data_IF_251907181950
#
_entry.id   IF_251907181950
#
_cell.length_a   1.000
_cell.length_b   1.000
_cell.length_c   1.000
_cell.angle_alpha   90.00
_cell.angle_beta   90.00
_cell.angle_gamma   90.00
#
_symmetry.space_group_name_H-M   'P 1'
#
loop_
_entity.id
_entity.type
_entity.pdbx_description
1 polymer ?
#
# COMPACT_ATOMS: atom_id res chain seq x y z
N UNK A 1 36.14 -48.48 -18.85
CA UNK A 1 36.59 -48.82 -20.46
C UNK A 1 36.45 -47.42 -21.51
N UNK A 2 38.20 -46.97 -21.44
CA UNK A 2 38.00 -45.80 -21.55
C UNK A 2 37.99 -45.71 -23.37
N UNK A 3 37.47 -44.74 -23.33
CA UNK A 3 37.68 -43.76 -24.61
C UNK A 3 37.42 -44.02 -25.59
N UNK A 4 36.85 -43.56 -26.25
CA UNK A 4 36.64 -43.17 -27.91
C UNK A 4 37.33 -42.29 -27.89
N UNK A 5 39.36 -42.52 -28.81
CA UNK A 5 40.04 -42.21 -29.30
C UNK A 5 40.57 -42.51 -30.53
N UNK A 6 39.71 -42.07 -31.42
CA UNK A 6 40.64 -41.58 -32.44
C UNK A 6 39.42 -40.49 -33.25
N UNK A 7 40.67 -39.78 -33.43
CA UNK A 7 39.87 -38.09 -34.57
C UNK A 7 38.87 -37.99 -34.94
N UNK A 8 38.96 -39.20 -35.95
CA UNK A 8 37.65 -39.07 -36.76
C UNK A 8 36.76 -40.47 -36.04
N UNK A 9 36.70 -40.32 -35.44
CA UNK A 9 35.31 -41.51 -34.98
C UNK A 9 34.77 -40.53 -33.87
N UNK A 10 35.49 -39.60 -33.55
CA UNK A 10 35.15 -38.18 -32.53
C UNK A 10 33.97 -37.25 -33.46
N UNK A 11 34.94 -37.07 -34.67
CA UNK A 11 34.50 -35.77 -36.09
C UNK A 11 33.33 -36.82 -36.50
N UNK A 12 33.12 -37.93 -36.78
CA UNK A 12 31.77 -38.66 -37.19
C UNK A 12 31.09 -38.40 -36.21
N UNK A 13 31.00 -38.73 -35.14
CA UNK A 13 29.99 -38.45 -33.85
C UNK A 13 29.22 -37.68 -33.95
N UNK A 14 30.13 -36.62 -33.74
CA UNK A 14 29.60 -34.89 -33.60
C UNK A 14 28.77 -34.93 -35.14
N UNK A 15 29.70 -35.14 -36.23
CA UNK A 15 28.73 -34.66 -37.71
C UNK A 15 27.15 -35.47 -37.63
N UNK A 16 27.21 -37.08 -36.88
CA UNK A 16 25.85 -37.21 -36.50
C UNK A 16 25.35 -36.80 -35.57
N UNK A 17 25.71 -36.31 -34.62
CA UNK A 17 24.27 -35.35 -33.71
C UNK A 17 23.73 -34.42 -33.99
N UNK A 18 24.63 -33.70 -34.97
CA UNK A 18 24.37 -32.41 -35.98
C UNK A 18 23.77 -32.99 -36.84
N UNK A 19 23.33 -33.67 -37.48
CA UNK A 19 22.49 -34.27 -39.08
C UNK A 19 21.23 -34.53 -37.82
N UNK A 20 21.15 -35.14 -37.13
CA UNK A 20 20.40 -36.08 -36.12
C UNK A 20 19.47 -34.82 -35.51
N UNK A 21 20.03 -34.04 -34.63
CA UNK A 21 19.59 -33.04 -33.72
C UNK A 21 19.75 -31.70 -33.83
N UNK A 22 20.16 -31.59 -35.46
CA UNK A 22 20.33 -29.77 -35.88
C UNK A 22 19.45 -29.25 -36.00
N UNK A 23 18.31 -29.90 -36.38
CA UNK A 23 16.84 -28.94 -36.46
C UNK A 23 16.45 -28.47 -35.18
N UNK A 24 16.13 -29.31 -33.99
CA UNK A 24 15.80 -29.23 -32.76
C UNK A 24 16.88 -28.37 -31.54
N UNK A 25 17.96 -28.25 -32.29
CA UNK A 25 19.06 -27.61 -31.95
C UNK A 25 18.71 -26.14 -32.26
N UNK A 26 18.46 -25.90 -33.13
CA UNK A 26 17.97 -24.38 -34.07
C UNK A 26 16.95 -23.93 -33.74
N UNK A 27 16.02 -24.73 -33.58
CA UNK A 27 14.52 -24.39 -33.05
C UNK A 27 14.86 -24.00 -31.13
N UNK A 28 15.78 -24.51 -30.59
CA UNK A 28 15.71 -24.32 -29.25
C UNK A 28 16.75 -23.09 -29.20
N UNK A 29 17.26 -22.99 -30.08
CA UNK A 29 18.25 -21.94 -29.83
C UNK A 29 17.05 -20.48 -30.37
N UNK A 30 16.41 -20.73 -31.23
CA UNK A 30 15.15 -19.71 -32.28
C UNK A 30 14.34 -19.18 -30.65
N UNK A 31 14.10 -19.95 -30.00
CA UNK A 31 12.65 -20.03 -29.05
C UNK A 31 13.83 -20.24 -27.46
N UNK A 32 15.09 -20.21 -27.46
CA UNK A 32 15.62 -19.75 -26.07
C UNK A 32 15.72 -18.16 -26.60
N UNK A 33 16.34 -17.73 -27.78
CA UNK A 33 16.74 -16.26 -27.81
C UNK A 33 15.67 -15.38 -28.35
N UNK A 34 14.74 -15.65 -28.10
CA UNK A 34 13.42 -14.93 -28.16
C UNK A 34 12.63 -14.94 -27.74
N UNK A 35 12.67 -15.86 -26.21
CA UNK A 35 12.20 -15.71 -25.17
C UNK A 35 12.90 -14.46 -24.13
N UNK A 36 14.41 -14.85 -24.55
CA UNK A 36 15.36 -13.74 -23.89
C UNK A 36 15.39 -12.10 -24.42
N UNK A 37 14.78 -12.17 -25.56
CA UNK A 37 14.65 -10.72 -25.82
C UNK A 37 13.60 -10.20 -25.56
N UNK A 38 12.10 -11.23 -25.71
CA UNK A 38 10.98 -10.87 -25.42
C UNK A 38 11.08 -10.50 -23.60
N UNK A 39 11.59 -10.69 -22.83
CA UNK A 39 11.45 -10.65 -21.80
C UNK A 39 12.01 -9.86 -21.16
N UNK A 40 13.51 -9.33 -21.89
CA UNK A 40 14.11 -8.22 -21.73
C UNK A 40 13.44 -7.13 -22.01
N UNK A 41 12.73 -6.86 -23.65
CA UNK A 41 11.75 -5.87 -24.04
C UNK A 41 10.89 -5.97 -23.01
N UNK A 42 9.98 -6.70 -22.51
CA UNK A 42 9.01 -6.54 -21.28
C UNK A 42 9.46 -5.56 -20.54
N UNK A 43 10.81 -5.98 -19.89
CA UNK A 43 11.81 -5.67 -18.26
C UNK A 43 11.78 -4.42 -18.65
N UNK A 44 12.26 -3.80 -19.58
CA UNK A 44 12.97 -2.55 -20.19
C UNK A 44 11.75 -1.62 -20.18
N UNK A 45 10.63 -2.23 -20.78
CA UNK A 45 9.22 -1.59 -21.04
C UNK A 45 8.58 -1.15 -19.62
N UNK A 46 8.59 -1.69 -18.28
CA UNK A 46 8.25 -1.85 -16.70
C UNK A 46 9.19 -0.84 -16.47
N UNK A 47 10.53 -1.12 -16.58
CA UNK A 47 11.45 -0.22 -15.95
C UNK A 47 10.87 1.59 -16.37
N UNK A 48 10.95 1.23 -17.51
CA UNK A 48 10.96 2.96 -18.40
C UNK A 48 9.43 3.14 -18.18
N UNK A 49 8.04 2.95 -18.05
CA UNK A 49 6.90 3.41 -17.40
C UNK A 49 7.10 3.38 -16.09
N UNK A 50 8.08 2.53 -15.44
CA UNK A 50 7.87 3.18 -13.72
C UNK A 50 8.82 4.68 -13.71
N UNK A 51 10.00 4.35 -14.29
CA UNK A 51 10.56 5.82 -14.45
C UNK A 51 9.80 7.24 -14.43
N UNK A 52 9.31 7.15 -15.28
CA UNK A 52 8.17 8.18 -15.75
C UNK A 52 7.39 8.82 -15.26
N UNK A 53 6.74 7.90 -14.43
CA UNK A 53 5.50 7.83 -13.64
C UNK A 53 6.15 8.41 -12.09
N UNK A 54 7.57 8.02 -12.11
CA UNK A 54 8.55 8.34 -10.88
C UNK A 54 8.73 10.05 -10.74
N UNK A 55 8.75 10.12 -12.08
CA UNK A 55 9.18 11.89 -12.63
C UNK A 55 8.35 12.86 -12.74
N UNK A 56 7.10 12.53 -13.23
CA UNK A 56 5.74 13.28 -13.03
C UNK A 56 5.14 13.36 -11.50
N UNK A 57 5.38 12.34 -10.75
CA UNK A 57 4.77 12.09 -9.37
C UNK A 57 5.42 13.47 -8.91
N UNK A 58 7.62 13.47 -9.05
CA UNK A 58 7.96 14.40 -8.65
C UNK A 58 7.70 15.64 -8.81
N UNK A 59 7.36 15.47 -10.44
CA UNK A 59 7.04 17.48 -10.47
C UNK A 59 5.47 17.67 -9.92
N UNK A 60 4.22 16.31 -9.86
CA UNK A 60 3.28 16.67 -9.10
C UNK A 60 3.36 17.47 -7.50
N UNK A 61 4.58 16.15 -6.92
CA UNK A 61 4.24 16.85 -5.16
C UNK A 61 5.16 18.18 -5.34
N UNK A 62 6.11 18.89 -5.96
CA UNK A 62 6.94 19.96 -6.35
C UNK A 62 5.57 20.91 -6.32
N UNK A 63 4.82 20.86 -6.94
CA UNK A 63 3.64 21.48 -7.60
C UNK A 63 2.76 22.01 -6.49
N UNK A 64 2.99 23.88 -6.85
CA UNK A 64 1.96 24.30 -5.78
C UNK A 64 0.40 24.31 -6.35
N UNK A 65 0.18 23.83 -7.15
CA UNK A 65 -1.29 23.54 -7.05
C UNK A 65 -1.40 21.73 -7.18
N UNK A 66 -0.81 21.21 -6.31
CA UNK A 66 -1.21 19.56 -6.14
C UNK A 66 -2.46 18.80 -6.49
N UNK A 67 -3.87 20.05 -5.72
CA UNK A 67 -4.92 19.73 -5.82
C UNK A 67 -5.95 19.46 -7.12
N UNK A 68 -5.06 20.59 -7.92
CA UNK A 68 -6.19 20.81 -9.23
C UNK A 68 -4.95 19.63 -10.32
N UNK A 69 -3.86 19.29 -9.72
CA UNK A 69 -2.87 18.49 -11.16
C UNK A 69 -3.18 16.69 -10.65
N UNK A 70 -3.45 16.57 -9.40
CA UNK A 70 -3.48 15.08 -8.83
C UNK A 70 -4.47 13.87 -8.78
N UNK A 71 -5.95 14.68 -10.13
CA UNK A 71 -6.86 13.48 -10.33
C UNK A 71 -6.58 12.98 -11.92
N UNK A 72 -5.76 13.99 -12.81
CA UNK A 72 -5.31 14.00 -13.83
C UNK A 72 -3.63 13.03 -13.96
N UNK A 73 -3.34 12.80 -12.55
CA UNK A 73 -2.10 12.31 -12.45
C UNK A 73 -2.27 10.58 -12.23
N UNK A 74 -3.06 10.70 -11.39
CA UNK A 74 -4.18 9.49 -10.51
C UNK A 74 -4.68 8.66 -11.78
N UNK A 75 -5.13 9.55 -12.65
CA UNK A 75 -6.27 8.44 -13.65
C UNK A 75 -5.24 8.53 -14.84
N UNK A 76 -3.93 8.91 -14.85
CA UNK A 76 -3.04 8.33 -16.22
C UNK A 76 -2.26 7.31 -15.83
N UNK A 77 -1.66 7.25 -14.17
CA UNK A 77 -1.19 6.44 -13.44
C UNK A 77 -1.71 4.96 -12.65
N UNK A 78 -3.05 5.23 -12.67
CA UNK A 78 -3.62 3.76 -12.25
C UNK A 78 -3.40 2.61 -11.71
N UNK A 79 -2.72 1.99 -12.67
CA UNK A 79 -2.07 0.57 -11.87
C UNK A 79 -0.69 0.55 -11.25
N UNK A 80 0.02 1.70 -11.15
CA UNK A 80 1.14 2.12 -10.08
C UNK A 80 0.68 2.43 -8.96
N UNK A 81 1.80 2.18 -7.66
CA UNK A 81 1.94 2.78 -6.47
C UNK A 81 1.76 4.42 -6.93
N UNK A 82 2.32 4.82 -7.53
CA UNK A 82 2.53 6.50 -8.01
C UNK A 82 1.37 7.01 -7.41
N UNK A 83 0.24 6.27 -8.41
CA UNK A 83 -1.40 7.09 -8.37
C UNK A 83 -1.75 6.97 -6.62
N UNK A 84 -1.46 5.81 -6.09
CA UNK A 84 -2.01 5.69 -4.51
C UNK A 84 -1.23 7.26 -4.00
N UNK A 85 0.13 6.82 -3.70
CA UNK A 85 1.18 8.51 -3.10
C UNK A 85 0.06 9.67 -3.69
N UNK A 86 -0.07 9.57 -5.11
CA UNK A 86 -0.54 11.08 -5.21
C UNK A 86 -1.67 11.24 -4.43
N UNK A 87 -3.08 10.70 -4.56
CA UNK A 87 -3.73 10.95 -3.59
C UNK A 87 -3.81 10.87 -2.19
N UNK A 88 -2.59 10.40 -1.62
CA UNK A 88 -2.34 10.76 -0.36
C UNK A 88 -1.25 12.05 -0.06
N UNK A 89 -1.26 12.68 -1.16
CA UNK A 89 -0.64 14.10 -1.11
C UNK A 89 -1.48 14.95 -1.38
N UNK A 90 -2.33 14.43 -2.37
CA UNK A 90 -3.93 15.29 -2.32
C UNK A 90 -4.48 15.16 -0.94
N UNK A 91 -4.74 14.12 -0.37
CA UNK A 91 -5.23 14.23 0.56
C UNK A 91 -5.51 15.05 1.74
N UNK A 92 -3.52 15.28 1.60
CA UNK A 92 -2.95 15.46 2.71
C UNK A 92 -3.09 17.85 2.61
N UNK A 93 -3.00 17.61 1.23
CA UNK A 93 -3.41 19.31 0.70
C UNK A 93 -4.40 19.62 0.97
N UNK A 94 -5.83 18.77 0.67
CA UNK A 94 -6.92 19.28 0.79
C UNK A 94 -6.98 19.38 2.51
N UNK A 95 -6.59 18.65 3.13
CA UNK A 95 -6.76 18.84 4.83
C UNK A 95 -5.94 19.96 5.04
N UNK A 96 -4.89 20.68 4.85
CA UNK A 96 -3.82 21.81 4.73
C UNK A 96 -5.34 22.81 4.24
N UNK A 97 -5.53 22.87 3.36
CA UNK A 97 -6.50 23.56 2.57
C UNK A 97 -8.51 23.59 3.29
N UNK A 98 -8.24 23.29 4.75
CA UNK A 98 -9.84 23.04 4.99
C UNK A 98 -10.61 22.40 4.66
N UNK A 99 -10.40 21.53 3.56
CA UNK A 99 -11.24 20.78 2.31
C UNK A 99 -11.29 19.69 2.62
N UNK A 100 -11.89 19.35 3.67
CA UNK A 100 -12.37 18.03 4.60
C UNK A 100 -13.23 16.56 3.95
N UNK A 101 -13.63 17.37 2.78
CA UNK A 101 -14.59 16.40 2.34
C UNK A 101 -14.08 15.87 1.01
N UNK A 102 -13.08 16.91 0.32
CA UNK A 102 -11.91 16.70 -0.84
C UNK A 102 -11.12 15.71 -0.29
N UNK A 103 -10.53 15.87 0.98
CA UNK A 103 -9.74 14.93 1.70
C UNK A 103 -10.26 13.45 2.06
N UNK A 104 -11.56 13.00 2.32
CA UNK A 104 -12.24 12.06 2.63
C UNK A 104 -12.44 11.54 1.40
N UNK A 105 -12.80 11.90 0.00
CA UNK A 105 -12.86 11.97 -1.42
C UNK A 105 -11.43 11.47 -1.64
N UNK A 106 -10.38 11.85 -1.73
CA UNK A 106 -9.22 11.23 -1.65
C UNK A 106 -8.78 9.95 -1.06
N UNK A 107 -8.74 9.53 0.23
CA UNK A 107 -8.70 8.67 1.17
C UNK A 107 -9.67 7.67 0.84
N UNK A 108 -11.12 7.68 0.43
CA UNK A 108 -11.64 6.59 0.46
C UNK A 108 -11.50 5.94 -0.90
N UNK A 109 -10.91 7.09 -2.19
CA UNK A 109 -10.32 6.17 -3.58
C UNK A 109 -9.12 5.29 -3.21
N UNK A 110 -8.05 5.84 -2.10
CA UNK A 110 -6.97 4.92 -1.89
C UNK A 110 -7.78 3.37 -1.29
N UNK A 111 -8.66 3.52 -0.24
CA UNK A 111 -9.02 2.49 0.52
C UNK A 111 -9.61 1.66 -0.58
N UNK A 112 -10.31 2.18 -1.97
CA UNK A 112 -10.85 1.26 -2.74
C UNK A 112 -9.88 0.66 -3.95
N UNK A 113 -9.15 1.42 -3.97
CA UNK A 113 -7.89 0.98 -5.13
C UNK A 113 -6.64 1.01 -4.90
N UNK A 114 -6.53 1.16 -3.66
CA UNK A 114 -4.51 0.80 -3.55
C UNK A 114 -4.65 -0.78 -3.00
N UNK A 115 -3.14 -0.93 -3.59
CA UNK A 115 -2.86 -2.67 -3.97
C UNK A 115 -2.53 -3.48 -2.45
N UNK A 116 -2.12 -2.23 -1.87
CA UNK A 116 -0.76 -2.77 -0.75
C UNK A 116 -2.50 -2.63 0.76
N UNK A 117 -2.07 -3.40 1.45
CA UNK A 117 -3.10 -3.66 2.60
C UNK A 117 -2.39 -2.62 3.80
N UNK A 118 -1.22 -2.40 3.70
CA UNK A 118 -0.91 -1.29 4.95
C UNK A 118 -0.93 -0.26 4.03
N UNK A 119 -0.85 0.45 2.84
CA UNK A 119 -1.42 1.52 2.66
C UNK A 119 -2.74 1.65 2.57
N UNK A 120 -4.05 0.91 2.41
CA UNK A 120 -5.16 1.01 2.40
C UNK A 120 -5.43 0.98 4.17
N UNK A 121 -4.97 0.18 5.44
CA UNK A 121 -4.71 0.66 6.69
C UNK A 121 -4.34 1.90 7.13
N UNK A 122 -3.57 2.66 5.97
CA UNK A 122 -2.92 3.94 6.64
C UNK A 122 -4.24 4.92 6.01
N UNK A 123 -4.78 4.84 4.81
CA UNK A 123 -5.73 5.96 4.37
C UNK A 123 -7.39 5.29 4.93
N UNK A 124 -7.36 4.37 5.78
CA UNK A 124 -8.64 3.80 7.02
C UNK A 124 -8.46 4.36 8.01
N UNK A 125 -7.44 4.52 8.89
CA UNK A 125 -6.90 5.10 9.68
C UNK A 125 -7.22 6.72 9.63
N UNK A 126 -6.43 7.43 8.48
CA UNK A 126 -6.61 8.98 8.25
C UNK A 126 -8.12 9.23 7.91
N UNK A 127 -8.84 8.24 6.96
CA UNK A 127 -9.98 8.75 6.96
C UNK A 127 -11.20 9.00 8.22
N UNK A 128 -10.90 7.96 9.15
CA UNK A 128 -12.07 8.02 10.26
C UNK A 128 -11.06 9.05 10.97
N UNK A 129 -9.95 10.14 10.98
CA UNK A 129 -9.95 10.96 11.82
C UNK A 129 -10.46 11.91 11.17
N UNK A 130 -10.25 12.51 9.64
CA UNK A 130 -11.69 13.21 9.01
C UNK A 130 -12.54 13.58 9.20
N UNK A 131 -13.68 12.25 9.51
CA UNK A 131 -14.77 11.63 9.89
C UNK A 131 -15.21 12.42 11.25
N UNK A 132 -13.91 12.08 11.66
CA UNK A 132 -14.39 13.01 13.67
C UNK A 132 -13.86 14.00 13.43
N UNK A 133 -13.35 14.76 12.56
CA UNK A 133 -12.71 15.83 13.06
C UNK A 133 -14.28 16.84 11.94
N UNK A 134 -14.67 15.79 11.18
CA UNK A 134 -15.89 16.56 10.46
C UNK A 134 -17.84 15.84 11.79
N UNK A 135 -17.73 15.42 12.75
CA UNK A 135 -18.45 14.88 13.61
C UNK A 135 -19.28 14.07 12.90
N UNK A 136 -18.77 13.51 11.65
CA UNK A 136 -19.40 11.86 11.32
C UNK A 136 -18.82 10.53 12.30
N UNK A 137 -19.68 10.59 13.31
CA UNK A 137 -19.14 9.61 14.09
C UNK A 137 -19.03 8.16 13.75
N UNK A 138 -20.78 8.12 13.78
CA UNK A 138 -20.77 6.57 13.38
C UNK A 138 -20.42 6.09 12.11
N UNK A 139 -20.02 6.91 11.03
CA UNK A 139 -19.17 6.94 9.88
C UNK A 139 -17.75 6.46 9.90
N UNK A 140 -17.00 7.44 11.08
CA UNK A 140 -16.10 6.96 11.42
C UNK A 140 -15.85 5.39 12.06
N UNK A 141 -16.57 5.05 13.25
CA UNK A 141 -16.37 3.71 13.58
C UNK A 141 -16.92 2.71 12.57
N UNK A 142 -17.18 2.73 11.53
CA UNK A 142 -18.14 1.80 10.33
C UNK A 142 -16.41 2.00 9.55
N UNK A 143 -15.97 3.00 9.62
CA UNK A 143 -14.50 2.85 8.76
C UNK A 143 -13.59 2.15 9.18
N UNK A 144 -13.33 2.03 10.22
CA UNK A 144 -12.38 1.33 11.78
C UNK A 144 -12.79 0.42 11.61
N UNK A 145 -14.51 -0.37 11.15
CA UNK A 145 -14.41 -1.59 11.49
C UNK A 145 -13.80 -2.24 10.05
N UNK A 146 -13.50 -1.93 9.27
CA UNK A 146 -12.68 -2.52 7.96
C UNK A 146 -11.65 -3.18 8.21
N UNK A 147 -11.58 -4.53 7.48
CA UNK A 147 -10.50 -5.35 7.65
C UNK A 147 -9.25 -5.02 7.41
N UNK A 148 -8.04 -4.93 8.55
CA UNK A 148 -6.74 -4.49 8.76
C UNK A 148 -6.14 -4.71 9.33
N UNK A 149 -4.66 -5.02 8.88
CA UNK A 149 -3.72 -5.97 9.59
C UNK A 149 -3.31 -5.92 11.32
N UNK A 150 -3.21 -6.77 12.07
CA UNK A 150 -3.11 -7.08 13.30
C UNK A 150 -2.48 -5.89 13.80
N UNK A 151 -0.99 -5.53 13.48
CA UNK A 151 -0.37 -4.11 13.53
C UNK A 151 -0.79 -2.98 14.11
N UNK A 152 -2.23 -2.89 13.18
CA UNK A 152 -3.14 -1.19 13.61
C UNK A 152 -3.68 -2.04 14.41
N UNK A 153 -4.21 -3.11 15.33
CA UNK A 153 -5.05 -3.02 16.18
C UNK A 153 -5.19 -2.40 17.19
N UNK A 154 -3.73 -1.72 18.14
CA UNK A 154 -3.67 -1.13 19.27
C UNK A 154 -4.29 0.63 18.58
N UNK A 155 -3.60 1.32 17.73
CA UNK A 155 -4.23 2.28 16.90
C UNK A 155 -5.89 2.67 16.37
N UNK A 156 -6.02 1.76 16.25
CA UNK A 156 -7.54 1.44 15.76
C UNK A 156 -8.49 0.94 16.89
N UNK A 157 -7.85 0.63 17.80
CA UNK A 157 -8.79 0.82 18.71
C UNK A 157 -8.51 2.49 20.06
N UNK A 158 -7.74 2.91 19.90
CA UNK A 158 -7.12 4.38 20.86
C UNK A 158 -8.24 5.50 19.62
N UNK A 159 -8.30 5.17 18.34
CA UNK A 159 -9.16 5.82 17.53
C UNK A 159 -10.68 5.92 17.90
N UNK A 160 -11.32 4.57 17.98
CA UNK A 160 -12.44 4.49 18.67
C UNK A 160 -12.96 5.25 19.74
N UNK A 161 -11.77 4.76 20.78
CA UNK A 161 -11.62 5.89 21.83
C UNK A 161 -12.08 7.61 21.76
N UNK A 162 -11.31 7.80 20.56
CA UNK A 162 -11.17 9.19 20.65
C UNK A 162 -12.76 9.56 19.99
N UNK A 163 -13.14 8.76 19.23
CA UNK A 163 -14.53 9.03 18.76
C UNK A 163 -15.78 8.72 19.78
N UNK A 164 -15.59 7.89 20.59
CA UNK A 164 -16.53 7.45 21.90
C UNK A 164 -16.47 9.06 22.56
N UNK A 165 -15.14 9.65 23.14
CA UNK A 165 -15.00 10.75 24.01
C UNK A 165 -16.19 11.69 23.09
N UNK A 166 -15.50 12.34 22.01
CA UNK A 166 -16.06 13.51 21.10
C UNK A 166 -17.94 13.05 21.39
N UNK A 167 -18.42 11.86 21.34
CA UNK A 167 -19.85 11.42 21.47
C UNK A 167 -20.20 11.89 22.77
N UNK A 168 -19.16 11.65 23.72
CA UNK A 168 -19.51 12.25 24.77
C UNK A 168 -19.90 10.69 25.91
N UNK A 169 -19.23 9.48 24.92
CA UNK A 169 -19.77 8.08 25.63
C UNK A 169 -18.74 7.24 26.67
N UNK A 170 -18.73 7.90 27.33
CA UNK A 170 -17.30 7.80 27.78
C UNK A 170 -16.72 6.15 28.38
N UNK A 171 -18.12 5.46 28.61
CA UNK A 171 -17.59 4.22 29.05
C UNK A 171 -17.64 3.66 27.74
N UNK A 172 -17.70 3.43 26.73
CA UNK A 172 -17.45 3.08 25.59
C UNK A 172 -16.16 3.19 25.03
N UNK A 173 -16.11 4.76 25.16
CA UNK A 173 -14.39 5.12 25.44
C UNK A 173 -13.23 4.20 26.01
N UNK A 174 -13.90 4.35 27.54
CA UNK A 174 -12.85 3.97 28.15
C UNK A 174 -12.65 2.42 27.73
N UNK A 175 -13.98 1.41 27.62
CA UNK A 175 -13.37 -0.11 26.98
C UNK A 175 -12.27 0.11 25.71
N UNK A 176 -12.81 1.17 24.69
CA UNK A 176 -11.84 0.80 23.71
C UNK A 176 -10.32 1.01 24.01
N UNK A 177 -10.25 2.37 24.77
CA UNK A 177 -8.87 2.88 25.34
C UNK A 177 -7.88 1.15 26.48
N UNK A 178 -8.63 0.30 26.95
CA UNK A 178 -8.50 -0.47 27.45
C UNK A 178 -7.87 -1.72 26.42
N UNK A 179 -8.73 -2.06 25.37
CA UNK A 179 -8.72 -2.77 24.08
C UNK A 179 -6.94 -2.41 23.55
N UNK A 180 -7.20 -0.83 23.13
CA UNK A 180 -5.99 -0.17 22.68
C UNK A 180 -4.55 -0.58 23.88
N UNK A 181 -4.33 -0.65 24.88
CA UNK A 181 -3.62 -0.98 25.45
C UNK A 181 -2.77 -2.31 25.68
N UNK A 182 -4.22 -3.37 25.81
CA UNK A 182 -4.13 -4.88 25.36
C UNK A 182 -3.26 -5.42 24.40
N UNK A 183 -3.86 -4.06 23.00
CA UNK A 183 -3.14 -4.60 21.90
C UNK A 183 -1.65 -4.30 22.42
N UNK A 184 -1.56 -3.03 22.13
CA UNK A 184 0.19 -2.00 22.25
C UNK A 184 1.20 -3.10 23.10
N UNK A 185 0.46 -3.52 24.78
CA UNK A 185 0.95 -4.58 25.36
C UNK A 185 2.46 -3.71 25.74
N UNK A 186 3.83 -4.53 26.08
CA UNK A 186 4.73 -3.55 26.57
C UNK A 186 4.88 -2.00 25.44
N UNK A 187 4.35 -1.76 24.53
CA UNK A 187 5.01 -0.56 23.77
C UNK A 187 3.69 0.17 24.03
N UNK A 188 2.76 0.10 25.19
CA UNK A 188 1.42 1.22 25.64
C UNK A 188 2.04 2.40 25.36
N UNK A 189 1.68 3.58 24.79
CA UNK A 189 2.29 4.77 24.78
C UNK A 189 1.75 5.42 26.06
N UNK A 190 2.42 6.41 26.76
CA UNK A 190 2.05 6.94 28.10
C UNK A 190 0.81 8.03 27.86
N UNK A 191 0.43 8.41 26.57
CA UNK A 191 -0.65 9.58 26.40
C UNK A 191 -1.67 8.53 26.41
N UNK A 192 -1.96 7.18 25.89
CA UNK A 192 -3.28 6.10 26.18
C UNK A 192 -3.40 5.74 27.66
N UNK A 193 -2.39 5.84 28.60
CA UNK A 193 -2.37 5.87 29.56
C UNK A 193 -3.36 7.37 30.54
N UNK A 194 -2.75 8.73 30.16
CA UNK A 194 -3.31 9.56 30.70
C UNK A 194 -4.87 9.95 29.80
N UNK A 195 -5.13 9.23 28.82
CA UNK A 195 -6.77 8.92 28.28
C UNK A 195 -7.65 8.20 29.11
N UNK A 196 -7.00 7.17 29.58
CA UNK A 196 -7.91 6.09 30.50
C UNK A 196 -8.04 6.80 32.30
N UNK A 197 -6.84 6.91 32.68
CA UNK A 197 -6.96 7.85 33.87
C UNK A 197 -7.90 9.07 33.89
N UNK A 198 -8.02 10.06 32.91
CA UNK A 198 -8.99 10.86 32.95
C UNK A 198 -10.41 10.81 32.98
N UNK A 199 -10.33 9.09 32.06
CA UNK A 199 -11.98 8.54 32.29
C UNK A 199 -12.33 8.14 33.89
N UNK A 200 -11.25 7.84 34.39
CA UNK A 200 -11.39 7.03 35.44
C UNK A 200 -11.70 8.14 36.99
N UNK A 201 -10.94 9.69 36.81
CA UNK A 201 -11.42 10.58 37.54
C UNK A 201 -12.89 11.19 37.61
N UNK A 202 -13.62 10.73 36.40
CA UNK A 202 -14.70 11.28 36.56
C UNK A 202 -15.89 10.04 36.63
N UNK A 203 -15.28 9.53 37.62
CA UNK A 203 -16.32 8.19 38.37
C UNK A 203 -16.74 8.71 39.74
N UNK A 204 -17.65 8.71 39.73
CA UNK A 204 -17.94 10.02 41.76
C UNK A 204 -17.80 8.07 42.43
N UNK A 205 -17.26 8.39 43.28
CA UNK A 205 -16.99 7.43 44.38
C UNK A 205 -18.72 7.22 45.06
N UNK A 206 -18.97 6.36 45.16
CA UNK A 206 -20.58 6.05 44.95
C UNK A 206 -20.60 5.79 46.96
#
# INVERSE_FOLDING_TARGET
MDIYSTEEQQAEAIKRFFRENGISLALGVIVGLGGLYGWKAYNQNQITTAEQASDEYTTLVQSDDVLGAADTFIKNNQDTSYATLAAFVAAKDAVDAKKLDLASEKLSWIVTNAQSEELKAIAITRLARIQLAQSKFDEALSTLNSPLPEAYSANVAELKGDIYIAQGNKDQARSAYQAAAEAAGSATNPLLQIKLDDLAVTSPAA
#
